data_IF_579031915159
#
_entry.id   IF_579031915159
#
_cell.length_a   1.000
_cell.length_b   1.000
_cell.length_c   1.000
_cell.angle_alpha   90.00
_cell.angle_beta   90.00
_cell.angle_gamma   90.00
#
_symmetry.space_group_name_H-M   'P 1'
#
loop_
_entity.id
_entity.type
_entity.pdbx_description
1 polymer ?
#
# COMPACT_ATOMS: atom_id res chain seq x y z
N UNK A 1 -2.06 -7.85 12.37
CA UNK A 1 -1.98 -7.27 13.47
C UNK A 1 -2.20 -8.51 14.82
N UNK A 2 -3.06 -9.54 15.07
CA UNK A 2 -3.05 -10.30 16.03
C UNK A 2 -1.91 -10.65 16.01
N UNK A 3 -1.10 -11.73 15.34
CA UNK A 3 0.40 -12.27 15.15
C UNK A 3 1.27 -11.11 15.90
N UNK A 4 1.03 -9.74 15.31
CA UNK A 4 2.32 -8.78 15.73
C UNK A 4 2.03 -8.57 17.25
N UNK A 5 1.01 -8.31 18.00
CA UNK A 5 0.64 -8.24 19.11
C UNK A 5 0.82 -9.50 19.91
N UNK A 6 0.78 -10.50 19.54
CA UNK A 6 1.38 -11.87 20.30
C UNK A 6 2.14 -11.98 20.34
N UNK A 7 3.09 -11.59 18.95
CA UNK A 7 4.86 -11.41 19.50
C UNK A 7 5.18 -10.37 20.48
N UNK A 8 4.74 -8.95 20.56
CA UNK A 8 5.40 -8.15 21.31
C UNK A 8 4.90 -8.73 23.02
N UNK A 9 3.75 -9.44 22.81
CA UNK A 9 3.52 -9.69 24.14
C UNK A 9 4.51 -10.77 24.77
N UNK A 10 5.17 -11.58 24.09
CA UNK A 10 6.14 -12.80 24.17
C UNK A 10 7.20 -12.41 24.23
N UNK A 11 7.48 -11.10 24.26
CA UNK A 11 9.36 -10.53 24.56
C UNK A 11 9.81 -10.60 22.82
N UNK A 12 9.18 -11.49 22.13
CA UNK A 12 10.05 -11.28 20.85
C UNK A 12 10.17 -10.39 20.19
N UNK A 13 11.74 -9.34 20.09
CA UNK A 13 12.11 -8.80 19.51
C UNK A 13 11.58 -9.35 17.81
N UNK A 14 11.31 -8.29 16.85
CA UNK A 14 11.45 -8.73 15.21
C UNK A 14 12.79 -8.77 14.83
N UNK A 15 13.15 -9.90 13.90
CA UNK A 15 14.23 -9.49 13.58
C UNK A 15 14.28 -8.78 12.52
N UNK A 16 15.39 -7.76 13.24
CA UNK A 16 15.86 -6.91 12.10
C UNK A 16 16.34 -7.09 11.15
N UNK A 17 15.90 -7.22 9.91
CA UNK A 17 16.31 -7.57 8.37
C UNK A 17 17.35 -6.40 8.39
N UNK A 18 18.98 -7.15 8.44
CA UNK A 18 19.83 -5.94 8.03
C UNK A 18 20.02 -4.80 6.77
N UNK A 19 18.63 -5.09 6.77
CA UNK A 19 18.49 -3.83 5.36
C UNK A 19 17.61 -2.86 5.43
N UNK A 20 17.08 -3.19 6.64
CA UNK A 20 16.27 -2.69 7.35
C UNK A 20 16.24 -1.39 8.67
N UNK A 21 16.38 -0.08 8.25
CA UNK A 21 17.17 0.79 9.42
C UNK A 21 15.50 1.82 9.30
N UNK A 22 14.73 1.82 10.64
CA UNK A 22 13.27 2.92 11.33
C UNK A 22 14.36 4.09 11.66
N UNK A 23 13.73 4.70 11.25
CA UNK A 23 14.37 6.35 12.30
C UNK A 23 13.30 6.76 13.38
N UNK A 24 13.44 7.42 14.21
CA UNK A 24 12.92 7.86 15.14
C UNK A 24 11.50 8.61 15.08
N UNK A 25 11.83 9.01 13.88
CA UNK A 25 10.07 9.52 13.25
C UNK A 25 9.24 8.65 12.41
N UNK A 26 9.32 7.48 12.32
CA UNK A 26 9.11 6.34 11.67
C UNK A 26 9.27 5.97 10.44
N UNK A 27 10.21 7.00 9.56
CA UNK A 27 11.01 6.37 8.13
C UNK A 27 11.52 5.03 8.55
N UNK A 28 11.07 4.26 7.61
CA UNK A 28 11.61 2.71 7.19
C UNK A 28 12.12 3.49 6.01
N UNK A 29 13.80 2.68 5.91
CA UNK A 29 14.37 3.01 4.32
C UNK A 29 14.85 1.33 4.48
N UNK A 30 14.89 0.84 3.35
CA UNK A 30 15.26 -0.11 2.72
C UNK A 30 16.42 0.05 1.59
N UNK A 31 17.83 -0.44 2.11
CA UNK A 31 18.64 -0.16 1.08
C UNK A 31 19.10 -1.94 0.79
N UNK A 32 18.91 -1.73 -0.72
CA UNK A 32 19.37 -3.05 -1.43
C UNK A 32 20.79 -3.79 -1.67
N UNK A 33 21.05 -1.97 -1.70
CA UNK A 33 22.93 -2.56 -2.07
C UNK A 33 23.53 -3.99 -1.03
N UNK A 34 22.91 -4.07 -0.07
CA UNK A 34 23.35 -5.23 0.69
C UNK A 34 22.84 -6.33 1.06
N UNK A 35 21.49 -6.45 -0.15
CA UNK A 35 21.13 -7.46 0.10
C UNK A 35 20.75 -8.65 -1.14
N UNK A 36 20.74 -9.99 -0.91
CA UNK A 36 20.48 -10.80 -2.21
C UNK A 36 18.70 -10.16 -2.56
N UNK A 37 18.51 -9.63 -3.28
CA UNK A 37 17.42 -9.06 -3.45
C UNK A 37 16.42 -10.32 -4.42
N UNK A 38 17.40 -11.25 -5.24
CA UNK A 38 16.69 -12.35 -5.67
C UNK A 38 16.34 -13.40 -4.63
N UNK A 39 16.58 -13.54 -4.08
CA UNK A 39 16.57 -14.74 -2.59
C UNK A 39 15.59 -13.75 -2.02
N UNK A 40 15.12 -12.83 -1.53
CA UNK A 40 14.38 -12.24 -0.59
C UNK A 40 13.17 -12.48 -1.61
N UNK A 41 12.84 -11.87 -3.30
CA UNK A 41 11.72 -12.34 -4.10
C UNK A 41 11.27 -13.51 -3.92
N UNK A 42 12.03 -14.78 -4.12
CA UNK A 42 11.83 -15.91 -3.88
C UNK A 42 11.55 -17.07 -2.65
N UNK A 43 11.90 -15.99 -1.51
CA UNK A 43 11.22 -15.92 -0.08
C UNK A 43 9.45 -15.77 -0.10
N UNK A 44 9.62 -14.62 -0.33
CA UNK A 44 8.54 -13.90 -0.40
C UNK A 44 7.40 -14.73 -1.54
N UNK A 45 7.75 -15.31 -2.60
CA UNK A 45 6.78 -15.46 -3.21
C UNK A 45 6.52 -17.53 -2.58
N UNK A 46 7.17 -18.01 -2.27
CA UNK A 46 7.22 -19.07 -1.24
C UNK A 46 6.05 -19.16 0.10
N UNK A 47 6.48 -17.73 0.70
CA UNK A 47 5.85 -17.07 1.72
C UNK A 47 4.19 -16.90 1.05
N UNK A 48 4.36 -16.43 0.29
CA UNK A 48 3.01 -15.97 -0.51
C UNK A 48 2.01 -17.50 -1.13
N UNK A 49 2.46 -17.85 -1.35
CA UNK A 49 2.23 -19.29 -2.50
C UNK A 49 1.08 -19.99 -0.54
N UNK A 50 2.39 -20.39 0.48
CA UNK A 50 2.30 -21.33 1.11
C UNK A 50 1.06 -19.99 2.32
N UNK A 51 1.10 -19.41 1.87
CA UNK A 51 -0.29 -18.15 3.09
C UNK A 51 -1.67 -18.34 2.27
N UNK A 52 -1.29 -18.71 1.02
CA UNK A 52 -2.72 -18.42 0.01
C UNK A 52 -3.33 -20.08 -0.13
N UNK A 53 -2.40 -21.08 0.22
CA UNK A 53 -2.95 -22.54 0.39
C UNK A 53 -3.19 -22.51 1.77
N UNK A 54 -2.81 -22.22 3.02
CA UNK A 54 -3.38 -22.15 4.58
C UNK A 54 -4.51 -21.51 4.89
N UNK A 55 -4.64 -20.23 3.76
CA UNK A 55 -5.77 -19.58 3.82
C UNK A 55 -6.25 -18.39 2.86
N UNK A 56 -6.78 -19.42 2.05
CA UNK A 56 -7.37 -18.94 0.87
C UNK A 56 -8.34 -17.91 0.86
N UNK A 57 -8.60 -17.15 -0.38
CA UNK A 57 -9.03 -15.91 -0.51
C UNK A 57 -11.10 -16.66 -0.12
N UNK A 58 -11.57 -15.24 0.69
CA UNK A 58 -13.10 -15.72 1.21
C UNK A 58 -13.82 -15.65 -0.57
N UNK A 59 -15.16 -16.32 -0.38
CA UNK A 59 -16.07 -15.79 -1.56
C UNK A 59 -15.88 -14.37 -1.18
N UNK A 60 -16.09 -13.67 -2.75
CA UNK A 60 -16.12 -12.11 -2.75
C UNK A 60 -17.64 -11.86 -2.01
N UNK A 61 -18.42 -12.11 -1.86
CA UNK A 61 -19.95 -12.13 -1.13
C UNK A 61 -19.63 -11.82 0.39
N UNK A 62 -18.77 -12.81 1.04
CA UNK A 62 -18.38 -12.92 2.27
C UNK A 62 -17.50 -11.75 2.62
N UNK A 63 -16.37 -11.64 1.66
CA UNK A 63 -15.42 -10.45 1.79
C UNK A 63 -15.83 -9.29 1.56
N UNK A 64 -16.98 -9.18 0.78
CA UNK A 64 -17.60 -7.70 0.78
C UNK A 64 -18.45 -7.62 2.03
N UNK A 65 -18.78 -8.78 2.78
CA UNK A 65 -19.64 -8.41 3.98
C UNK A 65 -19.21 -8.44 5.33
N UNK A 66 -17.58 -8.75 4.94
CA UNK A 66 -16.55 -8.23 6.30
C UNK A 66 -15.72 -6.70 6.32
N UNK A 67 -16.48 -6.35 4.91
CA UNK A 67 -15.95 -4.83 4.61
C UNK A 67 -17.78 -4.00 5.22
N UNK A 68 -18.73 -4.41 5.50
CA UNK A 68 -19.66 -3.51 5.62
C UNK A 68 -19.62 -2.43 6.49
N UNK A 69 -19.17 -2.38 7.08
CA UNK A 69 -18.77 -1.30 8.01
C UNK A 69 -18.24 0.31 7.15
N UNK A 70 -17.22 -0.34 6.15
CA UNK A 70 -16.82 0.89 5.69
C UNK A 70 -17.67 2.27 5.11
N UNK A 71 -18.19 1.95 4.54
CA UNK A 71 -19.36 3.30 4.06
C UNK A 71 -19.57 4.27 5.26
N UNK A 72 -20.08 3.26 6.75
CA UNK A 72 -20.08 4.44 8.06
C UNK A 72 -18.59 5.07 8.38
N UNK A 73 -17.59 4.42 8.30
CA UNK A 73 -16.39 5.26 8.47
C UNK A 73 -15.95 6.04 7.64
N UNK A 74 -16.01 5.99 6.26
CA UNK A 74 -15.87 6.65 5.31
C UNK A 74 -16.59 8.30 5.51
N UNK A 75 -18.22 7.99 5.83
CA UNK A 75 -19.14 8.64 6.18
C UNK A 75 -18.92 9.80 7.20
N UNK A 76 -17.82 9.33 7.90
CA UNK A 76 -17.86 9.91 9.73
C UNK A 76 -16.50 10.67 9.05
N UNK A 77 -15.70 10.62 8.25
CA UNK A 77 -14.61 11.26 7.88
C UNK A 77 -15.12 12.19 7.16
N UNK A 78 -15.72 12.60 6.33
CA UNK A 78 -16.03 12.72 5.11
C UNK A 78 -16.87 14.25 5.79
N UNK A 79 -17.59 14.08 7.35
CA UNK A 79 -18.54 14.78 8.29
C UNK A 79 -17.34 15.62 8.84
N UNK A 80 -16.04 14.87 8.85
CA UNK A 80 -15.10 15.85 9.50
C UNK A 80 -14.14 16.69 8.32
N UNK A 81 -14.95 16.76 7.28
CA UNK A 81 -13.87 17.22 6.06
C UNK A 81 -12.92 17.04 5.45
N UNK A 82 -12.55 15.20 6.03
CA UNK A 82 -11.74 14.71 5.27
C UNK A 82 -12.47 14.21 4.28
N UNK A 83 -11.22 13.19 3.46
CA UNK A 83 -11.70 12.49 2.14
C UNK A 83 -10.78 11.03 2.63
N UNK A 84 -11.14 9.98 1.81
CA UNK A 84 -10.55 8.78 2.06
C UNK A 84 -10.02 8.40 0.38
N UNK A 85 -9.00 7.77 0.48
CA UNK A 85 -8.42 7.24 -1.23
C UNK A 85 -8.26 6.07 -0.89
N UNK A 86 -8.31 5.05 -1.63
CA UNK A 86 -7.94 3.76 -1.51
C UNK A 86 -7.24 3.65 -3.29
N UNK A 87 -5.65 3.02 -1.98
CA UNK A 87 -4.38 2.79 -2.94
C UNK A 87 -3.84 1.67 -2.99
N UNK A 88 -3.77 1.05 -4.03
CA UNK A 88 -2.86 -0.13 -3.95
C UNK A 88 -1.10 -0.36 -4.41
N UNK A 89 -0.05 -0.19 -3.85
CA UNK A 89 0.92 -0.13 -4.42
C UNK A 89 1.52 -0.84 -5.68
N UNK A 90 2.28 -0.46 -6.25
CA UNK A 90 2.41 -1.36 -7.32
C UNK A 90 3.86 -2.42 -6.82
N UNK A 91 3.09 -3.47 -7.14
CA UNK A 91 4.39 -4.92 -7.48
C UNK A 91 4.54 -5.59 -8.46
N UNK A 92 5.51 -6.55 -8.55
CA UNK A 92 6.11 -7.42 -9.76
C UNK A 92 6.09 -8.82 -9.66
N UNK A 93 6.46 -8.84 -10.85
CA UNK A 93 6.99 -11.04 -11.24
C UNK A 93 5.65 -11.59 -10.45
N UNK A 94 6.03 -12.73 -9.57
CA UNK A 94 4.96 -13.49 -9.07
C UNK A 94 4.19 -12.80 -8.14
N UNK A 95 4.29 -11.85 -7.47
CA UNK A 95 3.46 -11.55 -6.44
C UNK A 95 2.36 -10.76 -6.46
N UNK A 96 2.75 -10.34 -7.93
CA UNK A 96 1.60 -9.25 -8.85
C UNK A 96 0.74 -10.45 -9.53
N UNK A 97 0.96 -11.63 -10.09
CA UNK A 97 0.36 -12.83 -10.62
C UNK A 97 -0.36 -13.60 -9.34
N UNK A 98 0.22 -13.79 -8.29
CA UNK A 98 -0.72 -14.57 -7.32
C UNK A 98 -1.70 -13.65 -6.74
N UNK A 99 -1.52 -12.22 -6.31
CA UNK A 99 -2.24 -11.33 -6.06
C UNK A 99 -3.59 -11.44 -6.95
N UNK A 100 -3.08 -11.17 -7.97
CA UNK A 100 -3.89 -10.98 -8.88
C UNK A 100 -4.96 -12.68 -9.16
N UNK A 101 -4.40 -13.70 -8.96
CA UNK A 101 -4.95 -14.69 -9.01
C UNK A 101 -5.86 -15.21 -7.76
N UNK A 102 -5.57 -14.67 -6.70
CA UNK A 102 -6.44 -14.81 -5.27
C UNK A 102 -7.13 -13.86 -5.06
N UNK A 103 -7.00 -12.80 -5.73
CA UNK A 103 -7.92 -11.53 -5.83
C UNK A 103 -8.48 -10.60 -6.90
N UNK A 104 -8.98 -11.73 -8.25
CA UNK A 104 -9.35 -10.70 -9.14
C UNK A 104 -9.59 -9.63 -9.08
N UNK A 105 -9.20 -8.31 -9.86
CA UNK A 105 -10.08 -6.89 -9.18
C UNK A 105 -11.46 -7.41 -9.92
N UNK A 106 -11.61 -7.34 -11.18
CA UNK A 106 -12.76 -7.82 -11.37
C UNK A 106 -14.32 -8.03 -10.77
N UNK A 107 -13.41 -9.25 -9.52
CA UNK A 107 -14.55 -9.62 -8.82
C UNK A 107 -14.20 -9.17 -7.09
N UNK A 108 -13.32 -8.75 -6.54
CA UNK A 108 -13.06 -7.93 -5.21
C UNK A 108 -12.95 -6.47 -5.50
N UNK A 109 -11.93 -5.81 -6.04
CA UNK A 109 -11.23 -4.23 -5.80
C UNK A 109 -12.30 -3.57 -6.83
N UNK A 110 -12.93 -3.82 -8.08
CA UNK A 110 -13.97 -2.93 -8.86
C UNK A 110 -15.31 -3.13 -8.44
N UNK A 111 -15.95 -3.79 -7.78
CA UNK A 111 -17.42 -3.59 -7.35
C UNK A 111 -17.30 -2.97 -5.29
N UNK A 112 -16.09 -3.11 -4.73
CA UNK A 112 -16.15 -2.46 -3.56
C UNK A 112 -15.65 -1.03 -3.80
N UNK A 113 -14.92 -0.65 -4.76
CA UNK A 113 -14.92 1.00 -5.29
C UNK A 113 -16.20 1.47 -5.51
N UNK A 114 -16.76 0.86 -6.68
CA UNK A 114 -17.94 1.12 -6.64
C UNK A 114 -19.35 1.51 -5.92
N UNK A 115 -19.14 0.73 -4.80
CA UNK A 115 -19.92 0.52 -4.01
C UNK A 115 -19.59 2.03 -2.88
N UNK A 116 -18.24 2.08 -2.68
CA UNK A 116 -17.81 2.83 -1.59
C UNK A 116 -18.21 4.10 -1.99
N UNK A 117 -17.48 5.05 -3.36
CA UNK A 117 -18.02 6.43 -4.26
C UNK A 117 -16.37 6.83 -4.22
N UNK A 118 -15.36 6.44 -4.03
CA UNK A 118 -14.39 6.51 -2.93
C UNK A 118 -13.46 6.59 -4.53
N UNK A 119 -11.86 7.63 -4.33
CA UNK A 119 -10.81 7.59 -5.14
C UNK A 119 -10.54 6.33 -4.93
N UNK A 120 -10.40 5.88 -5.99
CA UNK A 120 -9.03 4.89 -5.83
C UNK A 120 -7.85 4.29 -7.09
N UNK A 121 -6.87 4.13 -6.97
CA UNK A 121 -5.59 4.31 -7.79
C UNK A 121 -5.06 2.72 -7.19
N UNK A 122 -4.55 2.19 -8.81
CA UNK A 122 -3.66 0.84 -8.46
C UNK A 122 -2.55 1.09 -9.38
N UNK A 123 -1.62 0.97 -8.41
CA UNK A 123 -0.14 1.38 -8.42
C UNK A 123 0.33 0.96 -10.00
N UNK A 124 -0.14 -0.51 -9.90
CA UNK A 124 0.37 -1.19 -11.50
C UNK A 124 -0.48 0.10 -12.69
N UNK A 125 -1.40 0.49 -12.42
CA UNK A 125 -2.12 1.08 -13.49
C UNK A 125 -1.30 2.63 -13.87
N UNK A 126 -0.23 3.09 -13.15
CA UNK A 126 0.43 4.04 -13.35
C UNK A 126 1.82 4.07 -14.36
N UNK A 127 1.67 4.32 -14.87
CA UNK A 127 3.07 4.31 -15.67
C UNK A 127 4.56 4.94 -14.67
N UNK A 128 4.44 5.89 -14.04
CA UNK A 128 5.83 6.61 -13.52
C UNK A 128 5.58 5.65 -11.94
N UNK A 129 4.74 5.47 -11.62
CA UNK A 129 5.09 4.10 -10.36
C UNK A 129 5.07 2.79 -10.95
N UNK A 130 4.85 2.16 -11.90
CA UNK A 130 5.48 1.36 -12.55
C UNK A 130 7.11 1.13 -12.76
N UNK A 131 7.08 2.12 -13.27
CA UNK A 131 9.01 2.47 -14.07
C UNK A 131 9.95 2.13 -12.73
N UNK A 132 9.49 2.56 -11.45
CA UNK A 132 10.44 2.64 -10.42
C UNK A 132 10.51 1.10 -9.88
N UNK A 133 11.81 0.67 -9.93
CA UNK A 133 12.28 -0.79 -9.67
C UNK A 133 11.75 -1.35 -8.35
N UNK A 134 11.38 -2.63 -7.47
CA UNK A 134 11.01 -3.41 -6.93
C UNK A 134 11.58 -4.81 -6.70
N UNK A 135 13.35 -4.58 -6.55
CA UNK A 135 14.49 -5.11 -6.54
C UNK A 135 13.73 -6.75 -5.50
N UNK A 136 12.77 -6.67 -4.95
CA UNK A 136 12.00 -8.03 -3.92
C UNK A 136 10.73 -8.13 -4.72
N UNK A 137 9.95 -7.11 -5.93
CA UNK A 137 8.81 -7.67 -6.04
C UNK A 137 8.38 -7.00 -5.62
N UNK A 138 8.10 -6.05 -4.49
CA UNK A 138 7.19 -5.21 -3.73
C UNK A 138 7.32 -4.41 -3.24
N UNK A 139 9.17 -3.71 -2.40
CA UNK A 139 9.93 -2.69 -1.84
C UNK A 139 10.95 -1.81 -2.94
N UNK A 140 10.64 -0.70 -3.14
CA UNK A 140 11.45 0.01 -3.53
C UNK A 140 12.62 0.01 -2.87
N UNK A 141 13.81 0.73 -3.51
CA UNK A 141 14.96 1.45 -2.77
C UNK A 141 14.58 2.37 -2.45
N UNK A 142 15.51 2.73 -0.33
CA UNK A 142 15.31 4.12 -0.21
C UNK A 142 15.45 5.41 -1.62
N UNK A 143 16.06 5.04 -1.98
CA UNK A 143 16.81 6.21 -3.11
C UNK A 143 15.73 6.70 -4.22
N UNK A 144 14.96 5.74 -4.43
CA UNK A 144 13.81 5.71 -5.01
C UNK A 144 12.19 6.40 -4.54
N UNK A 145 12.19 6.94 -3.18
CA UNK A 145 11.63 7.34 -2.35
C UNK A 145 11.03 8.64 -2.66
N UNK A 146 11.90 9.48 -3.61
CA UNK A 146 11.30 11.03 -3.73
C UNK A 146 10.85 10.86 -4.51
N UNK A 147 11.09 10.29 -6.41
CA UNK A 147 10.68 9.98 -7.38
C UNK A 147 9.35 9.87 -7.26
N UNK A 148 9.12 7.99 -6.14
CA UNK A 148 7.84 7.54 -6.34
C UNK A 148 6.92 8.74 -5.42
N UNK A 149 7.30 9.45 -4.57
CA UNK A 149 6.23 10.07 -3.75
C UNK A 149 5.88 10.92 -4.82
N UNK A 150 6.91 11.89 -5.28
CA UNK A 150 6.46 12.68 -6.29
C UNK A 150 5.63 12.57 -7.60
N UNK A 151 5.90 11.07 -8.23
CA UNK A 151 4.30 10.63 -9.35
C UNK A 151 3.60 10.19 -8.35
N UNK A 152 3.22 10.10 -7.63
CA UNK A 152 1.93 9.62 -6.11
C UNK A 152 1.19 11.01 -6.58
N UNK A 153 1.76 11.56 -5.75
CA UNK A 153 1.26 13.00 -5.41
C UNK A 153 0.78 13.74 -6.50
N UNK A 154 1.59 13.54 -7.49
CA UNK A 154 0.80 14.46 -8.97
C UNK A 154 -0.45 13.37 -9.23
N UNK A 155 -0.03 12.16 -9.31
CA UNK A 155 -0.83 11.32 -9.77
C UNK A 155 -2.41 11.65 -9.50
N UNK A 156 -2.86 11.76 -7.89
CA UNK A 156 -3.45 12.49 -7.23
C UNK A 156 -4.17 13.17 -7.41
N UNK A 157 -3.23 14.67 -7.53
CA UNK A 157 -3.69 15.86 -8.31
C UNK A 157 -4.35 16.08 -9.25
N UNK A 158 -3.52 15.64 -10.27
CA UNK A 158 -4.57 15.34 -11.60
C UNK A 158 -5.44 14.65 -11.84
N UNK A 159 -6.20 13.55 -11.08
CA UNK A 159 -7.44 12.81 -10.79
C UNK A 159 -8.02 13.47 -9.66
N UNK A 160 -7.78 14.64 -9.40
CA UNK A 160 -8.92 16.16 -8.90
C UNK A 160 -8.75 14.82 -7.05
N UNK A 161 -7.97 13.54 -6.32
CA UNK A 161 -8.22 13.17 -5.48
C UNK A 161 -7.87 13.99 -4.42
N UNK A 162 -6.72 14.91 -4.90
CA UNK A 162 -5.84 15.91 -3.77
C UNK A 162 -5.99 17.07 -4.31
N UNK A 163 -6.27 18.23 -3.12
CA UNK A 163 -6.29 19.50 -3.52
C UNK A 163 -5.76 20.43 -2.55
N UNK A 164 -4.92 20.96 -3.27
CA UNK A 164 -3.46 21.89 -2.55
C UNK A 164 -3.80 22.97 -2.37
N UNK A 165 -4.70 23.86 -1.04
CA UNK A 165 -4.75 24.77 -0.76
C UNK A 165 -3.62 25.51 -0.82
N UNK A 166 -2.96 26.44 -1.96
CA UNK A 166 -1.96 27.63 -1.43
C UNK A 166 -2.57 28.69 -1.04
N UNK A 167 -2.22 28.95 0.51
CA UNK A 167 -2.83 30.31 1.77
C UNK A 167 -1.44 31.15 0.80
N UNK A 168 -2.88 32.31 -0.20
CA UNK A 168 -1.65 33.15 -0.18
C UNK A 168 -1.01 34.11 1.15
N UNK A 169 -0.03 33.73 1.24
CA UNK A 169 0.41 34.45 2.34
C UNK A 169 0.53 36.05 2.11
N UNK A 170 -0.89 37.13 2.49
CA UNK A 170 -0.39 38.37 2.38
C UNK A 170 0.61 38.59 3.59
N UNK A 171 1.70 38.81 3.17
CA UNK A 171 2.41 39.50 4.55
C UNK A 171 2.13 41.22 3.74
N UNK A 172 1.50 41.59 4.75
CA UNK A 172 1.23 43.27 4.75
C UNK A 172 2.72 43.55 5.79
N UNK A 173 3.90 43.85 5.47
CA UNK A 173 4.41 44.64 6.26
C UNK A 173 4.29 45.93 6.58
N UNK A 174 3.57 46.14 7.60
CA UNK A 174 3.17 47.38 8.49
C UNK A 174 4.43 47.76 9.17
#
# INVERSE_FOLDING_TARGET
IVRALQRRAAGQRRPELPTHTTAPDRDSQLDFARVDAPALAAGFERGLRAALEADPPPPAPQWMADLADLPQWIARIRQRGGDVIFYTPPVSGAQDTLAEAAFPRTTYWNPLMARLGVHALIGNDIPALRAIPLPDTSHMDAHDKPAYTRALLQTLIDRGALRIRIESGTHQKQ
#
